data_IF_792732209698
#
_entry.id   IF_792732209698
#
_cell.length_a   1.000
_cell.length_b   1.000
_cell.length_c   1.000
_cell.angle_alpha   90.00
_cell.angle_beta   90.00
_cell.angle_gamma   90.00
#
_symmetry.space_group_name_H-M   'P 1'
#
loop_
_entity.id
_entity.type
_entity.pdbx_description
1 polymer ?
#
# COMPACT_ATOMS: atom_id res chain seq x y z
N UNK A 1 50.83 76.32 45.61
CA UNK A 1 51.68 77.43 45.77
C UNK A 1 52.60 77.00 46.98
N UNK A 2 53.71 77.41 47.42
CA UNK A 2 55.33 76.78 46.71
C UNK A 2 56.55 76.91 47.58
N UNK A 3 56.35 75.27 47.10
CA UNK A 3 58.06 75.22 48.37
C UNK A 3 59.12 74.43 47.87
N UNK A 4 58.90 73.58 46.79
CA UNK A 4 59.89 73.18 46.14
C UNK A 4 59.96 73.76 44.92
N UNK A 5 59.81 74.43 44.42
CA UNK A 5 60.22 75.20 43.07
C UNK A 5 61.50 76.11 43.86
N UNK A 6 61.41 76.22 45.18
CA UNK A 6 62.68 76.96 46.29
C UNK A 6 63.96 76.32 46.45
N UNK A 7 64.05 75.08 46.22
CA UNK A 7 65.10 74.53 46.14
C UNK A 7 66.51 74.22 44.61
N UNK A 8 65.24 74.37 44.14
CA UNK A 8 65.87 74.81 42.28
C UNK A 8 66.77 76.32 42.57
N UNK A 9 66.64 77.33 43.44
CA UNK A 9 67.25 78.50 43.27
C UNK A 9 68.25 78.68 44.47
N UNK A 10 68.40 77.35 44.97
CA UNK A 10 70.24 78.00 46.09
C UNK A 10 71.26 77.16 45.68
N UNK A 11 71.02 76.48 44.84
CA UNK A 11 72.70 76.10 44.04
C UNK A 11 73.26 76.81 42.98
N UNK A 12 72.68 77.82 42.45
CA UNK A 12 72.94 79.31 41.46
C UNK A 12 74.01 80.81 42.09
N UNK A 13 74.39 80.67 43.43
CA UNK A 13 74.65 81.70 43.75
C UNK A 13 75.82 81.74 44.50
N UNK A 14 76.65 80.62 44.12
CA UNK A 14 78.20 80.30 45.10
C UNK A 14 79.66 80.71 43.78
N UNK A 15 79.58 81.40 43.43
CA UNK A 15 81.11 81.91 42.31
C UNK A 15 81.33 83.22 43.43
N UNK A 16 82.81 83.24 43.90
CA UNK A 16 84.17 82.42 43.23
C UNK A 16 84.95 82.66 43.93
N UNK A 17 85.35 81.39 44.39
CA UNK A 17 86.63 81.07 45.32
C UNK A 17 88.09 79.82 44.65
N UNK A 18 87.39 79.67 43.92
CA UNK A 18 87.85 78.21 43.42
C UNK A 18 89.57 78.99 42.94
N UNK A 19 89.35 79.82 41.50
CA UNK A 19 90.30 80.44 40.73
C UNK A 19 91.53 80.66 40.90
N UNK A 20 91.63 80.84 42.69
CA UNK A 20 93.29 81.54 43.29
C UNK A 20 93.56 79.97 44.16
N UNK A 21 93.30 78.91 44.50
CA UNK A 21 93.95 77.56 44.61
C UNK A 21 94.65 76.76 43.93
N UNK A 22 94.25 77.27 42.53
CA UNK A 22 94.77 75.66 41.28
C UNK A 22 96.16 76.63 40.71
N UNK A 23 96.31 77.73 40.54
CA UNK A 23 97.43 77.91 40.55
C UNK A 23 98.36 77.99 41.01
N UNK A 24 98.37 77.88 42.44
CA UNK A 24 99.18 77.15 43.80
C UNK A 24 100.03 75.86 43.55
N UNK A 25 98.89 75.25 43.23
CA UNK A 25 99.02 73.78 42.64
C UNK A 25 100.04 73.30 41.61
N UNK A 26 99.74 73.88 40.72
CA UNK A 26 99.80 74.31 39.17
C UNK A 26 100.95 74.60 39.09
N UNK A 27 101.78 75.77 39.80
CA UNK A 27 103.31 76.01 40.07
C UNK A 27 103.78 74.83 40.55
N UNK A 28 103.21 74.49 41.80
CA UNK A 28 104.25 73.14 42.52
C UNK A 28 103.91 71.90 41.66
N UNK A 29 103.43 71.56 40.44
CA UNK A 29 103.39 70.63 39.92
C UNK A 29 104.07 70.88 39.14
N UNK A 30 104.23 72.00 38.62
CA UNK A 30 105.08 72.45 36.93
C UNK A 30 106.52 72.45 38.12
N UNK A 31 107.02 72.98 38.78
CA UNK A 31 108.19 72.50 39.76
C UNK A 31 109.01 71.11 39.74
N UNK A 32 107.59 70.08 39.73
CA UNK A 32 108.11 68.89 39.91
C UNK A 32 107.94 68.19 38.91
N UNK A 33 107.58 68.66 37.87
CA UNK A 33 107.64 67.98 36.77
C UNK A 33 109.00 68.31 35.75
N UNK A 34 109.74 69.80 36.04
CA UNK A 34 110.65 69.84 35.50
C UNK A 34 111.96 69.02 36.38
N UNK A 35 112.17 68.48 37.63
CA UNK A 35 112.93 68.16 37.66
C UNK A 35 112.92 66.30 37.81
N UNK A 36 112.12 65.59 36.82
CA UNK A 36 111.65 64.48 37.09
C UNK A 36 112.34 63.57 35.49
N UNK A 37 113.77 63.66 36.04
CA UNK A 37 114.63 62.24 34.44
C UNK A 37 114.24 61.15 34.52
N UNK A 38 113.53 60.44 35.51
CA UNK A 38 113.17 59.17 35.33
C UNK A 38 111.48 58.02 35.34
N UNK A 39 111.76 57.33 34.58
CA UNK A 39 110.44 56.89 33.79
C UNK A 39 109.67 56.59 35.03
N UNK A 40 108.31 57.22 34.69
CA UNK A 40 107.04 56.82 36.18
C UNK A 40 107.16 55.69 36.33
N UNK A 41 107.43 54.51 35.88
CA UNK A 41 106.88 52.84 36.17
C UNK A 41 108.01 52.17 36.16
N UNK A 42 107.93 51.12 37.14
CA UNK A 42 108.78 50.52 37.73
C UNK A 42 108.24 48.77 36.77
N UNK A 43 109.56 48.69 35.65
CA UNK A 43 109.04 47.18 35.28
C UNK A 43 108.60 46.37 36.17
N UNK A 44 108.45 46.23 37.79
CA UNK A 44 107.14 44.96 38.23
C UNK A 44 106.34 45.56 38.28
N UNK A 45 105.57 46.46 38.19
CA UNK A 45 104.39 46.79 37.91
C UNK A 45 103.65 46.85 36.39
N UNK A 46 104.52 47.19 35.29
CA UNK A 46 103.86 46.77 34.05
C UNK A 46 103.55 45.24 34.40
N UNK A 47 104.53 44.49 34.92
CA UNK A 47 104.42 42.91 34.85
C UNK A 47 102.96 42.07 35.69
N UNK A 48 103.04 43.00 37.03
CA UNK A 48 101.63 42.87 37.85
C UNK A 48 100.47 43.27 37.09
N UNK A 49 100.47 44.72 36.64
CA UNK A 49 99.18 44.52 35.67
C UNK A 49 98.68 43.75 34.62
N UNK A 50 99.54 43.51 33.74
CA UNK A 50 99.88 41.92 32.72
C UNK A 50 98.94 40.64 33.05
N UNK A 51 99.39 40.45 34.53
CA UNK A 51 98.72 38.90 35.34
C UNK A 51 97.84 39.27 35.15
N UNK A 52 97.39 40.59 36.20
CA UNK A 52 95.61 40.84 36.35
C UNK A 52 94.97 41.42 35.20
N UNK A 53 95.40 41.41 34.12
CA UNK A 53 94.55 41.64 32.74
C UNK A 53 94.71 40.39 32.10
N UNK A 54 95.47 39.51 32.59
CA UNK A 54 95.22 37.83 31.95
C UNK A 54 94.47 37.34 32.65
N UNK A 55 94.19 37.11 33.91
CA UNK A 55 93.62 36.80 35.05
C UNK A 55 92.08 37.81 34.73
N UNK A 56 91.73 38.22 34.69
CA UNK A 56 90.78 39.21 34.41
C UNK A 56 90.05 38.81 32.70
N UNK A 57 90.88 38.41 32.00
CA UNK A 57 90.69 37.92 31.07
C UNK A 57 89.75 36.52 30.76
N UNK A 58 90.20 35.84 31.65
CA UNK A 58 90.37 34.26 31.46
C UNK A 58 88.69 34.17 32.55
N UNK A 59 88.76 34.98 33.58
CA UNK A 59 87.82 35.23 34.11
C UNK A 59 86.71 35.59 33.53
N UNK A 60 86.54 36.80 32.71
CA UNK A 60 85.61 37.27 31.07
C UNK A 60 85.13 36.04 30.57
N UNK A 61 86.20 35.03 30.20
CA UNK A 61 85.89 33.87 29.33
C UNK A 61 85.09 32.74 29.85
N UNK A 62 85.93 32.49 31.34
CA UNK A 62 84.93 31.37 32.13
C UNK A 62 83.21 31.75 32.19
N UNK A 63 83.30 33.18 32.43
CA UNK A 63 81.89 33.53 33.03
C UNK A 63 81.26 33.61 31.97
N UNK A 64 81.98 33.58 30.44
CA UNK A 64 80.86 33.69 29.29
C UNK A 64 80.69 32.80 28.56
N UNK A 65 81.51 31.45 28.76
CA UNK A 65 81.14 30.12 28.73
C UNK A 65 80.34 29.84 29.45
N UNK A 66 80.03 30.11 31.02
CA UNK A 66 79.19 29.49 32.09
C UNK A 66 77.59 30.05 31.65
N UNK A 67 77.73 31.48 31.51
CA UNK A 67 76.79 32.30 30.93
C UNK A 67 75.94 31.79 29.67
N UNK A 68 76.69 30.90 28.82
CA UNK A 68 76.27 30.45 27.52
C UNK A 68 75.96 29.07 27.67
N UNK A 69 76.30 28.74 29.00
CA UNK A 69 76.15 27.09 28.44
C UNK A 69 74.92 27.37 29.66
N UNK A 70 74.21 28.33 30.66
CA UNK A 70 73.10 28.19 31.29
C UNK A 70 71.99 28.66 30.34
N UNK A 71 72.18 29.53 29.34
CA UNK A 71 71.29 30.07 28.65
C UNK A 71 71.08 28.88 27.79
N UNK A 72 71.47 27.64 26.80
CA UNK A 72 71.57 27.04 26.01
C UNK A 72 70.73 25.66 27.05
N UNK A 73 71.30 25.59 28.00
CA UNK A 73 69.98 24.91 29.20
C UNK A 73 68.71 25.05 29.18
N UNK A 74 68.67 26.52 29.47
CA UNK A 74 67.46 27.08 29.65
C UNK A 74 66.48 27.10 28.44
N UNK A 75 67.19 27.04 27.18
CA UNK A 75 66.13 27.31 26.33
C UNK A 75 66.02 25.55 25.50
N UNK A 76 66.94 24.81 25.97
CA UNK A 76 66.77 23.23 25.57
C UNK A 76 65.41 23.00 26.37
N UNK A 77 65.40 23.55 27.92
CA UNK A 77 64.67 23.16 28.49
C UNK A 77 62.97 23.65 28.71
N UNK A 78 63.06 24.78 27.95
CA UNK A 78 62.04 25.43 27.25
C UNK A 78 61.69 24.89 25.97
N UNK A 79 62.67 24.62 24.53
CA UNK A 79 61.58 23.43 23.88
C UNK A 79 61.46 22.46 24.58
N UNK A 80 61.85 21.35 24.95
CA UNK A 80 61.71 20.23 25.75
C UNK A 80 60.52 20.48 25.92
N UNK A 81 60.03 21.22 27.39
CA UNK A 81 58.15 21.81 27.84
C UNK A 81 57.51 22.03 26.65
N UNK A 82 57.76 22.69 25.65
CA UNK A 82 56.58 23.25 24.55
C UNK A 82 56.45 21.88 24.06
N UNK A 83 57.59 21.11 23.28
CA UNK A 83 57.25 19.78 22.44
C UNK A 83 56.55 18.62 23.26
N UNK A 84 57.09 18.65 24.43
CA UNK A 84 56.20 18.05 25.52
C UNK A 84 54.77 17.85 25.52
N UNK A 85 54.19 19.36 26.25
CA UNK A 85 52.80 19.91 26.04
C UNK A 85 51.68 19.74 24.40
N UNK A 86 52.81 19.87 23.25
CA UNK A 86 52.80 19.67 22.19
C UNK A 86 52.07 18.22 21.52
N UNK A 87 53.14 17.36 22.09
CA UNK A 87 52.56 15.95 22.09
C UNK A 87 52.21 15.69 22.87
N UNK A 88 51.78 15.69 23.79
CA UNK A 88 50.54 15.54 24.99
C UNK A 88 49.32 15.88 24.71
N UNK A 89 49.34 17.24 24.34
CA UNK A 89 47.38 17.60 23.72
C UNK A 89 47.11 17.07 21.96
N UNK A 90 48.17 16.50 21.45
CA UNK A 90 47.92 15.84 20.15
C UNK A 90 47.28 13.91 20.95
N UNK A 91 48.10 13.92 21.60
CA UNK A 91 47.82 12.04 22.29
C UNK A 91 46.69 12.26 22.86
N UNK A 92 46.31 13.09 23.57
CA UNK A 92 45.11 13.28 24.36
C UNK A 92 43.19 13.56 23.65
N UNK A 93 44.06 14.36 22.82
CA UNK A 93 42.83 14.65 21.11
C UNK A 93 43.12 13.31 20.50
N UNK A 94 43.84 12.51 20.09
CA UNK A 94 43.44 11.09 19.83
C UNK A 94 42.58 10.20 20.53
N UNK A 95 42.99 10.38 22.01
CA UNK A 95 42.07 9.32 22.87
C UNK A 95 40.72 9.75 22.98
N UNK A 96 40.39 10.90 23.10
CA UNK A 96 39.15 12.00 22.88
C UNK A 96 38.52 11.20 22.15
N UNK A 97 39.04 11.24 20.58
CA UNK A 97 38.72 10.77 18.86
C UNK A 97 38.29 9.42 19.37
N UNK A 98 39.08 8.45 19.87
CA UNK A 98 39.08 6.56 19.84
C UNK A 98 38.25 6.75 21.18
N UNK A 99 37.86 7.29 22.10
CA UNK A 99 36.44 7.53 23.07
C UNK A 99 35.46 7.54 22.33
N UNK A 100 35.22 8.67 21.75
CA UNK A 100 34.33 8.85 20.79
C UNK A 100 33.88 8.16 19.74
N UNK A 101 34.99 7.49 18.91
CA UNK A 101 34.19 6.57 17.85
C UNK A 101 34.33 5.19 18.37
N UNK A 102 34.37 4.85 19.70
CA UNK A 102 34.26 3.55 20.31
C UNK A 102 32.54 3.40 20.43
N UNK A 103 32.15 4.56 21.66
CA UNK A 103 30.75 4.79 21.69
C UNK A 103 29.91 4.92 20.43
N UNK A 104 30.08 5.62 19.12
CA UNK A 104 29.34 5.62 18.21
C UNK A 104 29.24 4.43 17.56
N UNK A 105 29.85 3.18 17.51
CA UNK A 105 30.63 1.89 17.07
C UNK A 105 29.05 1.52 17.95
N UNK A 106 29.62 1.35 19.45
CA UNK A 106 28.65 0.65 19.81
C UNK A 106 26.89 0.96 19.93
N UNK A 107 26.82 2.19 20.32
CA UNK A 107 25.52 2.65 19.73
C UNK A 107 24.83 2.38 18.35
N UNK A 108 25.65 2.26 17.62
CA UNK A 108 25.71 2.41 15.90
C UNK A 108 25.55 0.76 15.76
N UNK A 109 25.99 -0.19 16.30
CA UNK A 109 25.96 -1.94 16.17
C UNK A 109 24.30 -2.14 16.80
N UNK A 110 23.80 -1.57 17.90
CA UNK A 110 22.68 -1.80 18.42
C UNK A 110 22.03 -1.11 17.88
N UNK A 111 22.15 0.02 17.09
CA UNK A 111 20.46 0.69 16.51
C UNK A 111 20.22 -0.27 15.11
N UNK A 112 21.62 -0.28 14.65
CA UNK A 112 21.13 -1.51 13.57
C UNK A 112 20.58 -2.45 13.19
N UNK A 113 21.36 -3.03 14.20
CA UNK A 113 20.56 -4.38 14.48
C UNK A 113 19.13 -4.40 15.11
N UNK A 114 18.74 -3.36 16.17
CA UNK A 114 17.11 -3.43 16.35
C UNK A 114 16.38 -2.68 15.44
N UNK A 115 16.56 -2.11 13.76
CA UNK A 115 16.09 -2.21 12.89
C UNK A 115 16.14 -2.85 11.59
N UNK A 116 16.89 -3.83 12.06
CA UNK A 116 16.88 -5.37 11.32
C UNK A 116 15.96 -5.77 11.54
N UNK A 117 15.66 -6.30 13.03
CA UNK A 117 15.00 -6.86 13.63
C UNK A 117 13.43 -6.93 13.71
N UNK A 118 12.98 -5.16 13.43
CA UNK A 118 12.03 -4.21 13.52
C UNK A 118 11.28 -4.32 12.10
N UNK A 119 12.25 -3.99 11.33
CA UNK A 119 12.08 -3.87 9.71
C UNK A 119 11.27 -5.67 9.20
N UNK A 120 12.17 -7.03 9.91
CA UNK A 120 12.10 -7.77 9.67
C UNK A 120 10.08 -8.33 9.88
N UNK A 121 9.96 -7.84 11.55
CA UNK A 121 8.76 -8.18 12.07
C UNK A 121 7.67 -7.88 11.55
N UNK A 122 7.88 -5.96 11.16
CA UNK A 122 7.06 -5.65 10.72
C UNK A 122 6.42 -6.09 8.96
N UNK A 123 7.48 -6.59 8.30
CA UNK A 123 7.65 -6.94 6.73
C UNK A 123 6.51 -8.49 6.92
N UNK A 124 7.06 -9.32 8.06
CA UNK A 124 6.40 -10.65 8.25
C UNK A 124 4.84 -10.39 8.61
N UNK A 125 4.86 -9.47 9.45
CA UNK A 125 3.07 -9.38 9.61
C UNK A 125 2.46 -8.96 8.47
N UNK A 126 2.76 -7.54 8.11
CA UNK A 126 1.78 -7.00 6.95
C UNK A 126 2.01 -8.06 5.53
N UNK A 127 3.38 -9.09 5.36
CA UNK A 127 2.54 -10.38 4.28
C UNK A 127 1.76 -11.06 5.35
N UNK A 128 1.79 -11.56 6.28
CA UNK A 128 0.80 -12.86 7.05
C UNK A 128 -0.61 -11.93 6.85
N UNK A 129 -0.78 -10.29 6.59
CA UNK A 129 -2.20 -10.04 6.91
C UNK A 129 -2.57 -10.03 5.13
N UNK A 130 -1.38 -9.78 4.37
CA UNK A 130 -1.99 -9.24 3.04
C UNK A 130 -2.58 -10.88 2.63
N UNK A 131 -1.60 -11.82 3.10
CA UNK A 131 -1.62 -13.42 2.75
C UNK A 131 -3.45 -13.84 2.52
N UNK A 132 -3.74 -13.28 4.23
CA UNK A 132 -4.94 -13.43 4.71
C UNK A 132 -5.90 -12.94 4.35
N UNK A 133 -6.05 -11.74 4.01
CA UNK A 133 -6.60 -10.98 3.30
C UNK A 133 -7.23 -11.10 1.67
N UNK A 134 -5.78 -12.02 1.21
CA UNK A 134 -5.84 -12.80 -0.32
C UNK A 134 -6.95 -13.89 0.10
N UNK A 135 -6.32 -14.74 0.68
CA UNK A 135 -7.06 -16.01 1.38
C UNK A 135 -8.30 -16.38 1.40
N UNK A 136 -8.96 -15.56 2.34
CA UNK A 136 -10.16 -14.65 1.95
C UNK A 136 -11.42 -14.47 0.92
N UNK A 137 -10.43 -13.66 0.23
CA UNK A 137 -10.88 -12.87 -0.73
C UNK A 137 -11.12 -13.96 -2.21
N UNK A 138 -9.77 -14.91 -2.05
CA UNK A 138 -10.17 -16.07 -2.62
C UNK A 138 -11.16 -16.91 -2.45
N UNK A 139 -11.56 -17.54 -1.89
CA UNK A 139 -12.35 -18.45 -1.08
C UNK A 139 -14.11 -17.61 -1.24
N UNK A 140 -14.06 -16.41 -1.41
CA UNK A 140 -15.30 -15.71 -1.17
C UNK A 140 -15.65 -15.98 -2.94
N UNK A 141 -14.33 -16.06 -3.67
CA UNK A 141 -14.85 -15.57 -5.26
C UNK A 141 -15.06 -16.87 -5.58
N UNK A 142 -14.02 -18.19 -4.81
CA UNK A 142 -14.37 -19.76 -5.34
C UNK A 142 -15.45 -19.92 -5.00
N UNK A 143 -16.46 -19.51 -3.94
CA UNK A 143 -17.80 -20.03 -3.41
C UNK A 143 -18.84 -18.77 -4.03
N UNK A 144 -18.24 -17.85 -4.80
CA UNK A 144 -19.36 -17.33 -5.74
C UNK A 144 -19.28 -18.03 -7.42
N UNK A 145 -18.24 -18.28 -7.52
CA UNK A 145 -17.88 -19.04 -8.79
C UNK A 145 -18.61 -20.11 -8.48
N UNK A 146 -18.31 -21.24 -7.65
CA UNK A 146 -19.56 -22.69 -8.12
C UNK A 146 -20.70 -22.39 -7.77
N UNK A 147 -21.28 -21.53 -6.27
CA UNK A 147 -22.39 -21.15 -6.91
C UNK A 147 -23.12 -20.78 -8.35
N UNK A 148 -22.59 -19.97 -8.97
CA UNK A 148 -22.69 -19.15 -10.49
C UNK A 148 -22.85 -20.70 -11.36
N UNK A 149 -21.64 -21.71 -11.65
CA UNK A 149 -21.42 -22.38 -12.16
C UNK A 149 -22.57 -23.46 -11.97
N UNK A 150 -23.02 -23.83 -10.83
CA UNK A 150 -24.20 -24.49 -10.43
C UNK A 150 -25.57 -23.87 -11.48
N UNK A 151 -26.04 -22.56 -11.00
CA UNK A 151 -26.75 -22.09 -11.73
C UNK A 151 -26.99 -22.10 -12.53
N UNK A 152 -25.68 -22.36 -13.77
CA UNK A 152 -25.54 -22.17 -15.21
C UNK A 152 -25.74 -23.49 -15.65
N UNK A 153 -25.28 -24.38 -14.98
CA UNK A 153 -25.76 -25.86 -15.06
C UNK A 153 -26.80 -25.89 -15.40
N UNK A 154 -27.81 -25.71 -14.32
CA UNK A 154 -29.59 -26.10 -13.96
C UNK A 154 -29.76 -25.15 -15.03
N UNK A 155 -29.84 -23.88 -15.36
CA UNK A 155 -30.31 -23.20 -16.33
C UNK A 155 -29.87 -23.89 -17.49
N UNK A 156 -28.70 -24.32 -18.47
CA UNK A 156 -28.42 -24.75 -19.58
C UNK A 156 -29.21 -26.56 -19.66
N UNK A 157 -29.47 -27.08 -18.31
CA UNK A 157 -30.39 -28.59 -18.24
C UNK A 157 -31.88 -27.86 -19.12
N UNK A 158 -32.32 -26.96 -18.46
CA UNK A 158 -33.49 -26.33 -18.75
C UNK A 158 -33.69 -25.47 -20.15
N UNK A 159 -32.83 -24.89 -20.83
CA UNK A 159 -32.43 -24.32 -22.06
C UNK A 159 -32.55 -25.90 -22.99
N UNK A 160 -31.87 -27.04 -22.86
CA UNK A 160 -31.38 -27.96 -23.28
C UNK A 160 -32.72 -28.69 -23.43
N UNK A 161 -33.32 -28.63 -22.21
CA UNK A 161 -35.16 -29.81 -22.42
C UNK A 161 -35.88 -28.52 -23.11
N UNK A 162 -35.81 -27.25 -22.91
CA UNK A 162 -36.85 -26.43 -23.70
C UNK A 162 -36.56 -26.28 -25.02
N UNK A 163 -35.37 -26.39 -25.70
CA UNK A 163 -34.89 -26.12 -27.12
C UNK A 163 -35.26 -28.04 -27.21
N UNK A 164 -35.47 -29.30 -26.85
CA UNK A 164 -35.60 -30.39 -27.41
C UNK A 164 -37.27 -30.21 -27.36
N UNK A 165 -38.32 -30.30 -26.55
CA UNK A 165 -39.31 -29.78 -26.67
C UNK A 165 -40.07 -28.60 -27.75
N UNK A 166 -39.48 -27.98 -27.98
CA UNK A 166 -39.46 -27.19 -29.38
C UNK A 166 -39.40 -27.95 -30.33
N UNK A 167 -38.30 -28.57 -30.52
CA UNK A 167 -37.65 -29.57 -31.42
C UNK A 167 -39.08 -30.47 -31.81
N UNK A 168 -39.16 -31.20 -30.48
CA UNK A 168 -40.48 -32.08 -30.78
C UNK A 168 -41.80 -31.61 -31.55
N UNK A 169 -42.12 -30.16 -31.01
CA UNK A 169 -42.99 -29.65 -31.22
C UNK A 169 -42.79 -29.00 -33.02
N UNK A 170 -42.09 -28.57 -33.49
CA UNK A 170 -41.85 -28.75 -34.59
C UNK A 170 -41.58 -29.81 -35.30
N UNK A 171 -41.53 -30.69 -34.73
CA UNK A 171 -41.96 -32.00 -35.96
C UNK A 171 -43.00 -32.64 -35.83
N UNK A 172 -43.88 -32.44 -34.79
CA UNK A 172 -44.86 -32.58 -34.23
C UNK A 172 -46.10 -31.97 -35.64
N UNK A 173 -46.00 -30.44 -35.79
CA UNK A 173 -46.26 -29.89 -36.88
C UNK A 173 -46.29 -30.27 -38.80
N UNK A 174 -44.77 -30.92 -38.44
CA UNK A 174 -44.35 -31.24 -40.23
C UNK A 174 -45.13 -33.23 -40.36
N UNK A 175 -45.80 -33.58 -39.56
CA UNK A 175 -46.39 -34.87 -39.45
C UNK A 175 -47.60 -35.14 -39.83
N UNK A 176 -47.78 -35.45 -41.04
CA UNK A 176 -48.84 -35.92 -41.52
C UNK A 176 -49.88 -37.19 -40.92
N UNK A 177 -49.30 -37.74 -40.27
CA UNK A 177 -50.28 -39.16 -39.88
C UNK A 177 -50.37 -39.04 -38.27
N UNK A 178 -51.53 -39.35 -38.14
CA UNK A 178 -51.94 -39.20 -36.48
C UNK A 178 -51.39 -39.72 -35.67
N UNK A 179 -50.97 -41.35 -35.96
CA UNK A 179 -50.48 -42.11 -35.25
C UNK A 179 -48.86 -41.97 -35.05
N UNK A 180 -48.04 -41.56 -36.12
CA UNK A 180 -46.54 -40.53 -35.84
C UNK A 180 -46.89 -39.10 -34.63
N UNK A 181 -47.79 -38.22 -35.01
CA UNK A 181 -48.16 -37.34 -33.82
C UNK A 181 -48.21 -37.70 -32.53
N UNK A 182 -49.13 -38.67 -32.37
CA UNK A 182 -49.29 -39.07 -31.17
C UNK A 182 -48.22 -40.06 -30.66
N UNK A 183 -47.36 -40.73 -31.48
CA UNK A 183 -45.83 -40.90 -30.87
C UNK A 183 -44.63 -39.86 -30.46
N UNK A 184 -44.67 -38.56 -31.09
CA UNK A 184 -44.43 -37.56 -30.56
C UNK A 184 -44.88 -36.93 -29.77
N UNK A 185 -46.10 -36.77 -29.61
CA UNK A 185 -46.56 -36.21 -28.11
C UNK A 185 -46.52 -37.10 -27.06
N UNK A 186 -46.39 -38.10 -27.09
CA UNK A 186 -45.59 -39.17 -26.11
C UNK A 186 -44.36 -38.83 -25.75
N UNK A 187 -43.92 -38.60 -26.25
CA UNK A 187 -42.58 -38.17 -26.03
C UNK A 187 -42.19 -36.87 -25.52
N UNK A 188 -43.15 -35.89 -25.63
CA UNK A 188 -43.30 -34.61 -25.19
C UNK A 188 -43.46 -34.66 -24.11
N UNK A 189 -44.63 -35.55 -23.83
CA UNK A 189 -45.00 -35.92 -22.21
C UNK A 189 -44.35 -36.94 -21.32
N UNK A 190 -43.27 -37.53 -21.91
CA UNK A 190 -42.57 -38.21 -21.02
C UNK A 190 -41.29 -37.05 -20.39
N UNK A 191 -40.92 -35.64 -21.56
CA UNK A 191 -39.92 -34.68 -21.00
C UNK A 191 -40.64 -34.31 -19.82
N UNK A 192 -42.25 -33.76 -20.10
CA UNK A 192 -42.73 -32.99 -19.62
C UNK A 192 -44.27 -33.47 -19.03
N UNK A 193 -44.37 -34.30 -18.22
CA UNK A 193 -45.81 -35.36 -17.86
C UNK A 193 -47.13 -34.50 -17.47
N UNK A 194 -46.74 -33.17 -17.01
CA UNK A 194 -47.43 -32.12 -16.31
C UNK A 194 -47.51 -31.25 -17.72
N UNK A 195 -47.73 -30.86 -18.83
CA UNK A 195 -47.98 -30.53 -19.79
C UNK A 195 -49.08 -30.49 -20.21
N UNK A 196 -49.97 -29.22 -20.05
CA UNK A 196 -51.51 -29.44 -20.06
C UNK A 196 -51.81 -28.92 -22.07
N UNK A 197 -50.87 -28.19 -22.10
CA UNK A 197 -50.61 -28.12 -24.03
C UNK A 197 -50.67 -29.60 -24.69
N UNK A 198 -49.73 -30.14 -24.28
CA UNK A 198 -49.35 -31.15 -24.98
C UNK A 198 -50.43 -32.44 -25.00
N UNK A 199 -50.68 -32.59 -23.70
CA UNK A 199 -52.14 -33.00 -23.43
C UNK A 199 -53.44 -33.07 -23.87
N UNK A 200 -53.91 -31.74 -24.41
CA UNK A 200 -55.01 -31.65 -25.46
C UNK A 200 -54.57 -31.51 -26.16
N UNK A 201 -53.58 -31.23 -27.20
CA UNK A 201 -53.56 -31.79 -28.55
C UNK A 201 -53.14 -33.19 -28.86
N UNK A 202 -52.67 -34.22 -27.59
CA UNK A 202 -53.05 -35.43 -27.98
C UNK A 202 -54.83 -36.05 -27.71
N UNK A 203 -55.49 -35.35 -26.86
CA UNK A 203 -56.67 -35.40 -26.91
C UNK A 203 -57.49 -35.09 -27.99
N UNK A 204 -56.88 -33.61 -29.13
CA UNK A 204 -57.21 -33.06 -30.38
C UNK A 204 -57.08 -34.41 -31.43
N UNK A 205 -56.10 -34.80 -31.28
CA UNK A 205 -55.55 -36.22 -32.34
C UNK A 205 -56.32 -37.77 -32.69
N UNK A 206 -56.47 -38.14 -30.77
CA UNK A 206 -57.40 -38.70 -30.63
C UNK A 206 -58.73 -38.79 -31.02
N UNK A 207 -59.24 -37.42 -31.05
CA UNK A 207 -60.76 -37.47 -31.55
C UNK A 207 -60.90 -37.07 -32.95
N UNK A 208 -59.64 -37.18 -33.46
CA UNK A 208 -59.78 -37.13 -34.87
C UNK A 208 -59.38 -39.40 -35.61
N UNK A 209 -59.19 -39.63 -34.58
CA UNK A 209 -59.12 -41.21 -34.50
C UNK A 209 -60.02 -41.84 -34.44
N UNK A 210 -60.98 -41.23 -34.17
CA UNK A 210 -62.38 -41.38 -33.71
C UNK A 210 -62.69 -42.20 -31.90
N UNK A 211 -61.25 -41.64 -31.00
CA UNK A 211 -61.38 -42.47 -29.92
C UNK A 211 -62.27 -41.30 -28.84
N UNK A 212 -63.13 -40.62 -28.62
CA UNK A 212 -63.45 -39.91 -27.90
C UNK A 212 -63.61 -40.22 -26.08
N UNK A 213 -63.45 -41.39 -25.99
CA UNK A 213 -63.31 -42.06 -24.50
C UNK A 213 -61.70 -41.81 -23.86
N UNK A 214 -61.07 -42.08 -24.54
CA UNK A 214 -59.58 -41.71 -24.57
C UNK A 214 -59.24 -39.88 -24.17
N UNK A 215 -59.98 -39.54 -25.19
CA UNK A 215 -60.14 -38.30 -24.76
C UNK A 215 -60.52 -37.77 -23.78
N UNK A 216 -61.48 -37.24 -23.55
CA UNK A 216 -61.92 -37.38 -22.40
C UNK A 216 -61.26 -37.23 -21.24
N UNK A 217 -60.58 -38.97 -21.23
CA UNK A 217 -59.59 -38.59 -20.03
C UNK A 217 -58.22 -37.92 -19.63
N UNK A 218 -57.78 -37.77 -21.44
CA UNK A 218 -56.71 -36.69 -21.65
C UNK A 218 -56.89 -35.41 -21.63
N UNK A 219 -57.94 -34.58 -21.50
CA UNK A 219 -58.76 -33.66 -21.32
C UNK A 219 -58.89 -33.10 -19.72
N UNK A 220 -59.35 -34.77 -19.14
CA UNK A 220 -59.09 -34.56 -17.55
C UNK A 220 -57.89 -34.32 -16.65
N UNK A 221 -56.85 -35.23 -17.28
CA UNK A 221 -55.54 -34.72 -16.59
C UNK A 221 -55.34 -33.28 -16.96
N UNK A 222 -55.64 -32.59 -18.08
CA UNK A 222 -54.78 -31.29 -18.41
C UNK A 222 -55.50 -30.41 -17.64
N UNK A 223 -56.97 -30.45 -17.43
CA UNK A 223 -57.77 -30.22 -16.49
C UNK A 223 -57.52 -30.03 -14.86
N UNK A 224 -56.85 -31.31 -14.60
CA UNK A 224 -56.69 -31.10 -13.36
C UNK A 224 -55.33 -30.02 -13.40
N UNK A 225 -54.20 -30.16 -14.12
CA UNK A 225 -53.40 -28.82 -13.94
C UNK A 225 -53.65 -27.91 -14.35
N UNK A 226 -54.46 -27.35 -15.42
CA UNK A 226 -54.90 -26.31 -15.09
C UNK A 226 -56.71 -26.39 -16.00
N UNK A 227 -57.32 -25.65 -14.69
CA UNK A 227 -58.74 -26.09 -14.84
C UNK A 227 -59.23 -24.91 -15.51
N UNK A 228 -58.50 -23.58 -15.80
CA UNK A 228 -58.97 -22.60 -16.76
C UNK A 228 -58.69 -22.92 -18.31
N UNK A 229 -57.44 -23.80 -18.55
CA UNK A 229 -56.81 -24.08 -19.83
C UNK A 229 -58.31 -23.99 -21.02
N UNK A 230 -58.40 -23.33 -21.74
CA UNK A 230 -59.56 -22.70 -22.52
C UNK A 230 -59.69 -23.98 -23.60
N UNK A 231 -58.27 -24.23 -24.47
CA UNK A 231 -58.85 -25.39 -25.18
C UNK A 231 -58.73 -26.92 -24.60
N UNK A 232 -58.43 -26.94 -23.40
CA UNK A 232 -58.60 -28.44 -22.86
C UNK A 232 -60.69 -28.23 -22.54
N UNK A 233 -60.73 -27.72 -22.43
CA UNK A 233 -62.32 -27.06 -22.00
C UNK A 233 -63.42 -27.16 -23.36
N UNK A 234 -62.73 -26.70 -24.12
CA UNK A 234 -63.05 -26.66 -25.67
C UNK A 234 -63.27 -28.57 -25.60
N UNK A 235 -61.86 -29.06 -26.43
CA UNK A 235 -61.51 -30.50 -26.63
C UNK A 235 -62.54 -31.38 -25.76
N UNK A 236 -62.57 -31.31 -24.41
CA UNK A 236 -63.70 -31.90 -23.18
C UNK A 236 -65.16 -31.55 -24.27
N UNK A 237 -65.42 -30.63 -24.41
CA UNK A 237 -66.60 -30.54 -24.57
C UNK A 237 -67.23 -30.87 -26.23
N UNK A 238 -66.26 -31.12 -27.34
CA UNK A 238 -66.18 -32.45 -28.51
C UNK A 238 -65.92 -33.21 -28.14
N UNK A 239 -65.06 -34.11 -27.00
CA UNK A 239 -65.24 -35.30 -26.69
C UNK A 239 -66.46 -36.13 -26.49
N UNK A 240 -67.15 -35.22 -25.07
CA UNK A 240 -68.76 -35.20 -24.67
C UNK A 240 -69.61 -34.98 -25.86
N UNK A 241 -69.98 -34.38 -26.65
CA UNK A 241 -70.59 -34.37 -27.65
C UNK A 241 -70.49 -35.45 -29.00
N UNK A 242 -69.32 -35.99 -28.86
CA UNK A 242 -69.08 -37.54 -29.95
C UNK A 242 -69.53 -38.72 -28.92
N UNK A 243 -69.51 -38.64 -27.54
CA UNK A 243 -70.06 -39.59 -26.93
C UNK A 243 -71.62 -39.40 -26.67
N UNK A 244 -72.18 -38.43 -27.41
CA UNK A 244 -73.19 -38.21 -26.74
C UNK A 244 -73.76 -37.88 -25.62
N UNK A 245 -73.10 -37.38 -25.00
CA UNK A 245 -72.98 -36.39 -23.33
C UNK A 245 -74.03 -35.21 -23.63
N UNK A 246 -74.96 -35.09 -24.06
CA UNK A 246 -75.20 -33.31 -24.63
C UNK A 246 -74.90 -32.64 -23.37
N UNK A 247 -75.58 -32.93 -22.29
CA UNK A 247 -75.40 -31.69 -20.93
C UNK A 247 -74.58 -31.21 -20.83
N UNK A 248 -73.48 -32.54 -20.64
CA UNK A 248 -71.87 -31.89 -20.21
C UNK A 248 -71.22 -31.21 -21.10
N UNK A 249 -71.09 -31.82 -22.43
CA UNK A 249 -70.62 -30.48 -23.94
C UNK A 249 -71.01 -29.22 -23.27
N UNK A 250 -72.20 -29.01 -23.37
CA UNK A 250 -72.64 -28.17 -23.36
C UNK A 250 -72.48 -27.18 -22.09
N UNK A 251 -71.99 -27.66 -20.74
CA UNK A 251 -71.74 -26.98 -19.99
C UNK A 251 -70.15 -26.92 -19.72
N UNK A 252 -69.22 -27.61 -20.60
CA UNK A 252 -68.18 -27.29 -20.76
C UNK A 252 -67.90 -26.49 -21.87
N UNK A 253 -68.44 -26.70 -22.57
CA UNK A 253 -68.70 -25.60 -23.75
C UNK A 253 -68.68 -24.30 -23.38
N UNK A 254 -69.51 -24.13 -22.84
CA UNK A 254 -70.12 -22.68 -22.08
C UNK A 254 -69.14 -22.04 -21.64
N UNK A 255 -68.28 -23.00 -20.29
CA UNK A 255 -66.91 -22.41 -19.62
C UNK A 255 -65.88 -22.16 -20.93
N UNK A 256 -65.86 -22.92 -21.83
CA UNK A 256 -64.85 -22.42 -22.50
C UNK A 256 -65.08 -20.80 -23.72
N UNK A 257 -66.68 -21.17 -23.81
CA UNK A 257 -66.80 -19.21 -24.44
C UNK A 257 -66.64 -18.30 -23.49
N UNK A 258 -67.12 -18.68 -21.96
CA UNK A 258 -67.10 -16.99 -20.77
C UNK A 258 -65.41 -17.15 -20.64
N UNK A 259 -64.59 -18.08 -21.12
CA UNK A 259 -63.00 -17.57 -20.85
C UNK A 259 -62.40 -17.01 -22.67
N UNK A 260 -63.25 -17.08 -23.18
CA UNK A 260 -62.36 -17.23 -24.92
C UNK A 260 -63.89 -17.35 -25.92
N UNK A 261 -64.45 -16.19 -25.88
CA UNK A 261 -65.72 -15.84 -26.92
C UNK A 261 -65.34 -16.40 -28.68
N UNK A 262 -64.35 -16.44 -28.74
CA UNK A 262 -63.97 -16.92 -30.65
C UNK A 262 -64.31 -18.41 -30.98
N UNK A 263 -64.33 -19.05 -29.60
CA UNK A 263 -64.77 -20.45 -29.23
C UNK A 263 -66.79 -20.69 -29.54
N UNK A 264 -67.26 -19.44 -29.78
CA UNK A 264 -68.33 -19.84 -29.96
C UNK A 264 -68.86 -19.46 -32.03
N UNK A 265 -67.83 -18.87 -32.43
CA UNK A 265 -67.99 -19.32 -33.94
C UNK A 265 -67.23 -20.44 -34.47
N UNK A 266 -66.12 -20.77 -33.56
CA UNK A 266 -65.59 -22.21 -34.03
C UNK A 266 -66.29 -23.23 -33.87
N UNK A 267 -67.00 -22.99 -32.83
CA UNK A 267 -68.40 -24.59 -32.43
C UNK A 267 -69.39 -24.48 -33.22
N UNK A 268 -69.81 -23.35 -33.80
CA UNK A 268 -71.08 -23.52 -35.13
C UNK A 268 -70.72 -24.09 -36.13
N UNK A 269 -69.23 -24.17 -36.57
CA UNK A 269 -68.38 -24.91 -37.89
C UNK A 269 -67.96 -25.96 -37.59
N UNK A 270 -67.58 -26.84 -36.20
CA UNK A 270 -67.26 -27.66 -36.06
C UNK A 270 -68.43 -29.23 -35.86
N UNK A 271 -67.71 -30.11 -36.82
CA UNK A 271 -68.24 -31.14 -36.92
C UNK A 271 -68.43 -32.24 -35.61
N UNK A 272 -68.04 -31.68 -34.44
CA UNK A 272 -67.90 -32.92 -33.18
C UNK A 272 -69.33 -31.91 -32.44
N UNK A 273 -69.72 -30.69 -33.15
CA UNK A 273 -71.32 -30.68 -31.99
C UNK A 273 -72.32 -31.00 -32.88
N UNK A 274 -72.25 -31.34 -34.10
CA UNK A 274 -73.33 -32.01 -35.26
C UNK A 274 -74.78 -32.31 -34.52
N UNK A 275 -74.39 -33.24 -33.49
CA UNK A 275 -75.37 -33.83 -32.62
C UNK A 275 -76.15 -33.37 -31.20
N UNK A 276 -75.72 -32.16 -31.20
CA UNK A 276 -76.03 -31.22 -30.47
C UNK A 276 -76.44 -29.43 -30.94
N UNK A 277 -76.19 -29.64 -32.21
CA UNK A 277 -77.08 -28.29 -32.66
C UNK A 277 -78.39 -28.05 -33.03
N UNK A 278 -79.31 -28.63 -32.81
CA UNK A 278 -80.60 -28.43 -32.08
C UNK A 278 -80.89 -28.23 -30.82
N UNK A 279 -80.14 -28.47 -29.70
CA UNK A 279 -80.47 -28.14 -28.43
C UNK A 279 -80.75 -26.39 -28.22
N UNK A 280 -81.31 -26.20 -27.63
CA UNK A 280 -81.77 -24.89 -27.28
C UNK A 280 -81.06 -24.14 -26.51
N UNK A 281 -80.00 -24.78 -25.12
CA UNK A 281 -79.26 -23.79 -25.01
C UNK A 281 -78.12 -23.68 -25.76
N UNK A 282 -77.44 -24.68 -26.49
CA UNK A 282 -76.38 -24.57 -27.40
C UNK A 282 -76.67 -23.05 -28.63
N UNK A 283 -78.09 -23.13 -29.17
CA UNK A 283 -78.51 -22.21 -29.54
C UNK A 283 -78.14 -20.91 -29.13
N UNK A 284 -78.87 -21.02 -27.78
CA UNK A 284 -78.61 -19.60 -26.79
C UNK A 284 -77.26 -18.95 -26.80
N UNK A 285 -76.13 -20.10 -26.62
CA UNK A 285 -74.81 -19.85 -26.60
C UNK A 285 -74.23 -19.38 -27.34
N UNK A 286 -74.28 -19.92 -28.66
CA UNK A 286 -73.73 -19.02 -29.91
C UNK A 286 -74.81 -17.84 -30.36
N UNK A 287 -75.91 -17.85 -29.89
CA UNK A 287 -76.37 -16.72 -30.46
C UNK A 287 -76.31 -15.64 -29.21
N UNK A 288 -75.67 -15.77 -28.06
CA UNK A 288 -75.26 -14.77 -27.34
C UNK A 288 -73.87 -14.38 -27.11
N UNK A 289 -73.20 -14.59 -28.21
CA UNK A 289 -71.46 -14.06 -28.33
C UNK A 289 -71.24 -13.01 -29.53
N UNK A 290 -72.45 -13.13 -30.33
CA UNK A 290 -72.66 -12.22 -31.55
C UNK A 290 -73.03 -11.00 -31.53
N UNK A 291 -73.33 -10.55 -30.04
CA UNK A 291 -73.92 -9.29 -29.86
C UNK A 291 -72.38 -8.37 -29.37
#
# INVERSE_FOLDING_TARGET
MPRIVFKLALVLLFLPAGLWAQDADQRLIKERIEDLDKPLYSPFVERYVLDELKQLRKEQANTRQELTQQIVDREHKSVDRAVSYATDTVTYFFYLIAAASSVLVLLGWSSIRDIKERVHSLADEEITKLVREYEQRLAAIEEQLYQKTQHIEANREEIELTQEIQSLWLRLQQESLLNNKISVLDEILKLRPQDSEALTYKADVVLELKEPQWAVNLCKQALAVDPDYCFALYQMACAQALLGVEDKAISFLKKAIDLQASYAIEAESDIAFENIKDHSEFLALISGSSS
#
